data_IF_002797146029
#
_entry.id   IF_002797146029
#
_cell.length_a   1.000
_cell.length_b   1.000
_cell.length_c   1.000
_cell.angle_alpha   90.00
_cell.angle_beta   90.00
_cell.angle_gamma   90.00
#
_symmetry.space_group_name_H-M   'P 1'
#
loop_
_entity.id
_entity.type
_entity.pdbx_description
1 polymer ?
#
# COMPACT_ATOMS: atom_id res chain seq x y z
N UNK A 1 35.74 -37.25 25.72
CA UNK A 1 34.62 -36.98 24.56
C UNK A 1 34.28 -35.07 24.75
N UNK A 2 35.31 -34.34 23.83
CA UNK A 2 35.24 -32.89 23.83
C UNK A 2 33.77 -32.76 22.98
N UNK A 3 33.11 -32.27 23.68
CA UNK A 3 31.69 -32.43 22.86
C UNK A 3 31.67 -30.64 22.16
N UNK A 4 31.92 -31.46 20.82
CA UNK A 4 31.38 -30.08 19.70
C UNK A 4 30.37 -29.64 19.91
N UNK A 5 30.61 -28.36 20.15
CA UNK A 5 29.18 -27.07 19.97
C UNK A 5 28.70 -27.51 18.47
N UNK A 6 28.11 -27.60 18.33
CA UNK A 6 27.42 -26.89 17.22
C UNK A 6 27.28 -25.71 16.86
N UNK A 7 28.31 -24.67 15.92
CA UNK A 7 28.27 -23.49 15.82
C UNK A 7 26.22 -23.11 15.71
N UNK A 8 25.57 -22.32 16.67
CA UNK A 8 24.53 -21.86 16.53
C UNK A 8 24.22 -20.77 15.07
N UNK A 9 23.53 -21.23 14.52
CA UNK A 9 22.93 -20.87 13.23
C UNK A 9 22.96 -19.15 13.35
N UNK A 10 23.50 -18.64 12.29
CA UNK A 10 23.16 -17.09 12.54
C UNK A 10 21.70 -16.73 12.77
N UNK A 11 21.71 -15.69 13.61
CA UNK A 11 20.20 -15.29 13.96
C UNK A 11 20.13 -14.95 12.37
N UNK A 12 18.87 -15.24 12.15
CA UNK A 12 18.23 -14.36 10.53
C UNK A 12 18.13 -13.20 10.67
N UNK A 13 18.27 -12.21 9.87
CA UNK A 13 18.50 -10.97 9.43
C UNK A 13 17.41 -11.03 8.94
N UNK A 14 16.07 -9.68 9.98
CA UNK A 14 15.00 -9.53 10.30
C UNK A 14 14.77 -8.49 8.17
N UNK A 15 15.59 -8.18 7.96
CA UNK A 15 15.84 -7.19 6.89
C UNK A 15 16.99 -7.79 5.37
N UNK A 16 16.10 -8.52 4.86
CA UNK A 16 17.14 -8.88 3.71
C UNK A 16 17.50 -8.07 2.39
N UNK A 17 18.54 -7.59 1.33
CA UNK A 17 18.68 -6.73 0.47
C UNK A 17 19.31 -7.82 -0.67
N UNK A 18 18.27 -7.90 -1.52
CA UNK A 18 18.22 -8.99 -1.97
C UNK A 18 18.00 -8.71 -3.75
N UNK A 19 18.99 -9.20 -4.67
CA UNK A 19 19.13 -8.84 -6.29
C UNK A 19 18.03 -9.17 -6.60
N UNK A 20 17.41 -8.67 -7.84
CA UNK A 20 16.20 -9.10 -9.03
C UNK A 20 16.81 -8.07 -10.23
N UNK A 21 15.92 -9.00 -11.01
CA UNK A 21 15.81 -8.63 -12.54
C UNK A 21 14.78 -7.97 -12.59
N UNK A 22 14.39 -6.62 -13.60
CA UNK A 22 13.40 -6.68 -14.61
C UNK A 22 12.99 -7.44 -15.44
N UNK A 23 11.99 -8.47 -15.32
CA UNK A 23 11.33 -9.35 -16.79
C UNK A 23 10.42 -8.93 -17.30
N UNK A 24 9.57 -8.22 -16.75
CA UNK A 24 8.46 -7.85 -18.02
C UNK A 24 7.91 -6.30 -17.31
N UNK A 25 8.07 -5.46 -18.48
CA UNK A 25 7.48 -3.93 -18.53
C UNK A 25 6.01 -3.92 -19.30
N UNK A 26 4.84 -3.48 -18.44
CA UNK A 26 3.75 -3.60 -18.77
C UNK A 26 2.84 -2.19 -18.56
N UNK A 27 2.61 -1.18 -19.61
CA UNK A 27 1.80 0.03 -19.39
C UNK A 27 0.06 -0.22 -19.28
N UNK A 28 -0.05 -0.57 -18.26
CA UNK A 28 -1.97 -0.53 -17.99
C UNK A 28 -2.70 0.34 -18.34
N UNK A 29 -2.01 1.60 -17.97
CA UNK A 29 -3.17 2.51 -18.58
C UNK A 29 -2.38 4.16 -18.08
N UNK A 30 -2.86 5.64 -18.23
CA UNK A 30 -1.63 6.41 -18.59
C UNK A 30 -1.06 6.75 -17.12
N UNK A 31 -1.48 6.42 -15.97
CA UNK A 31 -0.48 6.60 -14.89
C UNK A 31 -0.10 5.28 -14.44
N UNK A 32 -0.05 4.10 -15.02
CA UNK A 32 0.44 3.07 -14.20
C UNK A 32 1.13 1.82 -15.37
N UNK A 33 2.52 1.99 -14.38
CA UNK A 33 2.95 0.79 -14.77
C UNK A 33 3.05 -0.84 -14.26
N UNK A 34 2.90 -1.95 -14.92
CA UNK A 34 3.45 -3.51 -14.20
C UNK A 34 4.74 -3.46 -14.23
N UNK A 35 5.21 -3.73 -13.05
CA UNK A 35 7.13 -4.33 -13.44
C UNK A 35 7.06 -6.04 -12.63
N UNK A 36 7.10 -6.68 -12.93
CA UNK A 36 8.01 -7.65 -12.70
C UNK A 36 9.69 -8.02 -12.63
N UNK A 37 9.50 -8.79 -11.27
CA UNK A 37 11.12 -8.66 -10.81
C UNK A 37 11.26 -9.74 -10.79
N UNK A 38 12.14 -10.61 -11.24
CA UNK A 38 12.85 -12.10 -10.44
C UNK A 38 14.07 -12.76 -10.76
N UNK A 39 14.50 -13.32 -9.78
CA UNK A 39 15.90 -13.46 -9.17
C UNK A 39 15.70 -14.64 -8.36
N UNK A 40 16.80 -15.50 -8.16
CA UNK A 40 17.07 -16.62 -7.62
C UNK A 40 17.03 -16.00 -5.65
N UNK A 41 17.53 -14.94 -5.75
CA UNK A 41 17.70 -14.39 -4.40
C UNK A 41 16.37 -13.83 -3.76
N UNK A 42 15.33 -13.66 -4.49
CA UNK A 42 14.08 -13.53 -3.78
C UNK A 42 13.51 -14.79 -3.22
N UNK A 43 13.96 -16.16 -3.45
CA UNK A 43 13.44 -16.64 -2.64
C UNK A 43 14.17 -17.24 -1.26
N UNK A 44 14.77 -15.92 -0.91
CA UNK A 44 15.39 -16.24 0.07
C UNK A 44 14.75 -15.40 1.29
N UNK A 45 13.31 -14.21 0.83
CA UNK A 45 12.56 -13.19 1.68
C UNK A 45 11.34 -14.68 2.25
N UNK A 46 10.54 -13.78 3.05
CA UNK A 46 9.98 -14.64 3.88
C UNK A 46 8.65 -15.33 3.02
N UNK A 47 8.49 -16.70 3.30
CA UNK A 47 7.47 -17.58 2.55
C UNK A 47 6.27 -16.98 2.86
N UNK A 48 6.00 -16.04 3.69
CA UNK A 48 4.83 -15.71 3.98
C UNK A 48 4.01 -14.54 2.97
N UNK A 49 5.42 -14.07 2.45
CA UNK A 49 5.14 -12.89 1.44
C UNK A 49 5.20 -13.87 -0.06
N UNK A 50 5.95 -14.34 -0.43
CA UNK A 50 6.15 -15.34 -1.54
C UNK A 50 5.15 -16.12 -2.23
N UNK A 51 4.64 -17.06 -0.51
CA UNK A 51 3.41 -17.41 -0.59
C UNK A 51 3.71 -19.57 -1.24
N UNK A 52 3.10 -20.47 -1.63
CA UNK A 52 3.75 -21.70 -1.67
C UNK A 52 3.35 -22.02 -3.48
N UNK A 53 2.15 -20.80 -3.74
CA UNK A 53 1.29 -21.43 -4.91
C UNK A 53 2.01 -21.23 -6.15
N UNK A 54 1.69 -21.11 -7.27
CA UNK A 54 1.69 -20.69 -8.72
C UNK A 54 1.74 -19.15 -8.43
N UNK A 55 0.48 -18.66 -7.77
CA UNK A 55 0.40 -16.91 -7.58
C UNK A 55 -0.20 -16.65 -6.00
N UNK A 56 0.08 -15.71 -5.74
CA UNK A 56 0.02 -15.44 -4.32
C UNK A 56 -0.66 -14.19 -4.61
N UNK A 57 -1.76 -13.60 -3.52
CA UNK A 57 -1.93 -12.25 -3.06
C UNK A 57 -1.60 -11.80 -2.50
N UNK A 58 -0.93 -10.40 -1.91
CA UNK A 58 0.40 -9.85 -0.94
C UNK A 58 -0.90 -8.63 -0.04
N UNK A 59 -2.08 -8.77 -0.21
CA UNK A 59 -2.99 -7.35 0.44
C UNK A 59 -2.00 -6.32 0.22
N UNK A 60 -1.84 -5.35 1.05
CA UNK A 60 -1.04 -4.64 1.36
C UNK A 60 0.41 -4.71 1.92
N UNK A 61 0.62 -5.60 1.54
CA UNK A 61 2.37 -5.96 1.47
C UNK A 61 3.14 -5.34 0.77
N UNK A 62 3.92 -4.68 1.20
CA UNK A 62 5.13 -4.00 0.49
C UNK A 62 6.45 -4.12 0.65
N UNK A 63 7.47 -4.11 -0.30
CA UNK A 63 8.90 -3.92 -0.44
C UNK A 63 9.59 -1.99 -0.59
N UNK A 64 10.96 -2.50 -0.34
CA UNK A 64 11.73 -1.31 -0.82
C UNK A 64 12.32 -1.49 -1.68
N UNK A 65 12.13 -0.77 -2.55
CA UNK A 65 13.21 -0.49 -3.63
C UNK A 65 14.50 0.37 -4.04
N UNK A 66 15.24 -0.24 -4.06
CA UNK A 66 16.29 1.09 -4.44
C UNK A 66 16.91 1.16 -5.57
N UNK A 67 16.25 2.87 -5.94
CA UNK A 67 16.32 3.54 -6.49
C UNK A 67 17.47 4.30 -6.84
N UNK A 68 18.39 4.18 -8.04
CA UNK A 68 20.00 4.60 -7.97
C UNK A 68 19.33 5.98 -8.70
N UNK A 69 20.51 6.63 -8.26
CA UNK A 69 21.05 8.09 -8.86
C UNK A 69 21.05 7.68 -10.56
N UNK A 70 20.60 9.43 -11.25
CA UNK A 70 20.61 9.26 -12.63
C UNK A 70 22.45 9.04 -13.13
N UNK A 71 22.17 8.06 -14.39
CA UNK A 71 23.34 7.57 -14.59
C UNK A 71 24.40 6.87 -13.81
N UNK A 72 23.47 6.26 -12.70
CA UNK A 72 24.69 5.15 -11.86
C UNK A 72 24.17 3.68 -11.44
N UNK A 73 24.91 3.01 -11.55
CA UNK A 73 24.52 1.42 -11.59
C UNK A 73 23.52 1.01 -10.18
N UNK A 74 22.70 0.45 -10.21
CA UNK A 74 22.00 -0.28 -8.70
C UNK A 74 23.01 -0.45 -8.14
N UNK A 75 23.33 -0.40 -6.52
CA UNK A 75 24.14 -1.14 -5.55
C UNK A 75 23.56 -1.85 -4.78
N UNK A 76 23.79 -3.00 -3.86
CA UNK A 76 23.08 -3.55 -3.01
C UNK A 76 23.52 -2.52 -1.75
N UNK A 77 23.26 -2.51 -0.62
CA UNK A 77 22.85 -2.17 0.56
C UNK A 77 23.67 -2.78 1.31
N UNK A 78 24.46 -2.40 2.05
CA UNK A 78 25.31 -2.85 3.28
C UNK A 78 24.38 -2.45 4.45
N UNK A 79 24.07 -4.00 4.45
CA UNK A 79 23.00 -3.98 5.85
C UNK A 79 24.29 -4.40 7.19
N UNK A 80 25.03 -4.63 6.95
CA UNK A 80 26.17 -4.80 8.84
C UNK A 80 25.34 -3.76 9.52
N UNK A 81 25.67 -2.47 9.39
CA UNK A 81 25.27 -1.42 10.24
C UNK A 81 23.78 -0.86 10.50
N UNK A 82 23.07 -1.90 9.70
CA UNK A 82 21.35 -1.31 9.52
C UNK A 82 21.41 -0.73 8.68
N UNK A 83 20.44 -0.04 8.74
CA UNK A 83 19.95 0.88 7.60
C UNK A 83 19.85 2.39 7.92
N UNK A 84 19.78 2.68 9.28
CA UNK A 84 20.07 3.96 9.59
C UNK A 84 21.12 4.30 9.59
N UNK A 85 22.48 3.80 10.31
CA UNK A 85 23.93 3.80 9.94
C UNK A 85 25.02 3.36 9.06
N UNK A 86 24.25 2.60 8.46
CA UNK A 86 24.48 2.08 7.08
C UNK A 86 23.87 2.89 5.90
N UNK A 87 22.60 2.43 5.34
CA UNK A 87 22.34 2.95 3.98
C UNK A 87 22.25 4.83 4.28
N UNK A 88 21.48 4.60 5.00
CA UNK A 88 20.75 6.29 5.37
C UNK A 88 22.03 7.45 5.82
N UNK A 89 23.07 6.78 6.48
CA UNK A 89 24.31 7.72 6.83
C UNK A 89 25.02 8.10 4.88
N UNK A 90 24.50 7.65 4.17
CA UNK A 90 25.61 7.68 3.21
C UNK A 90 24.74 8.80 1.97
N UNK A 91 25.11 10.02 1.31
CA UNK A 91 24.42 10.75 0.81
C UNK A 91 23.43 10.52 -0.19
N UNK A 92 22.72 11.26 -0.55
CA UNK A 92 21.62 10.92 -1.16
C UNK A 92 21.82 10.41 -2.79
N UNK A 93 22.74 11.63 -3.35
CA UNK A 93 23.16 11.39 -5.03
C UNK A 93 24.04 10.49 -4.97
N UNK A 94 24.58 9.25 -3.67
CA UNK A 94 25.76 8.39 -4.00
C UNK A 94 24.54 7.31 -3.78
N UNK A 95 24.23 7.06 -2.49
CA UNK A 95 23.21 5.98 -1.88
C UNK A 95 21.68 5.85 -2.96
N UNK A 96 21.60 7.00 -3.74
CA UNK A 96 20.04 6.38 -4.44
C UNK A 96 18.59 7.23 -3.46
N UNK A 97 17.88 6.22 -3.48
CA UNK A 97 16.93 6.32 -3.05
C UNK A 97 16.25 5.26 -2.73
N UNK A 98 15.32 5.40 -1.67
CA UNK A 98 14.75 4.17 -1.13
C UNK A 98 13.14 4.40 -1.46
N UNK A 99 12.09 3.74 -2.46
CA UNK A 99 11.08 3.64 -2.33
C UNK A 99 10.11 2.39 -2.39
N UNK A 100 9.34 2.90 -1.44
CA UNK A 100 8.03 1.74 -0.54
C UNK A 100 7.00 1.21 -2.05
N UNK A 101 7.00 0.29 -2.33
CA UNK A 101 5.99 -0.73 -3.62
C UNK A 101 5.05 -1.53 -2.99
N UNK A 102 3.71 -1.44 -2.69
CA UNK A 102 3.20 -2.52 -2.62
C UNK A 102 3.48 -3.49 -3.94
N UNK A 103 3.77 -4.65 -3.10
CA UNK A 103 3.83 -6.17 -3.71
C UNK A 103 2.07 -6.31 -4.42
N UNK A 104 1.75 -6.30 -5.63
CA UNK A 104 0.23 -6.38 -6.41
C UNK A 104 0.30 -7.80 -6.02
N UNK A 105 0.83 -8.83 -6.42
CA UNK A 105 0.95 -10.36 -6.79
C UNK A 105 2.58 -10.83 -6.40
N UNK A 106 2.39 -12.28 -6.30
CA UNK A 106 4.11 -12.93 -6.50
C UNK A 106 3.89 -13.94 -7.36
N UNK A 107 4.19 -14.32 -8.40
CA UNK A 107 3.94 -15.30 -9.12
C UNK A 107 5.29 -16.18 -9.43
N UNK A 108 5.15 -17.51 -9.93
CA UNK A 108 6.10 -18.28 -10.20
C UNK A 108 6.75 -18.11 -11.46
N UNK A 109 8.19 -18.36 -11.90
CA UNK A 109 8.51 -18.14 -13.37
C UNK A 109 9.62 -18.69 -13.88
N UNK A 110 10.49 -18.63 -15.04
CA UNK A 110 11.78 -19.59 -15.47
C UNK A 110 12.64 -18.44 -15.23
N UNK A 111 13.45 -18.37 -15.09
CA UNK A 111 14.42 -17.35 -14.91
C UNK A 111 15.98 -18.29 -14.81
N UNK A 112 16.55 -17.79 -15.93
CA UNK A 112 17.59 -18.80 -16.09
C UNK A 112 17.94 -19.85 -16.36
N UNK A 113 16.68 -21.12 -16.37
CA UNK A 113 16.55 -22.66 -16.30
C UNK A 113 16.14 -22.42 -14.97
N UNK A 114 15.47 -21.99 -14.35
CA UNK A 114 15.15 -22.31 -12.59
C UNK A 114 13.61 -21.67 -12.23
N UNK A 115 12.74 -22.28 -11.45
CA UNK A 115 11.64 -21.61 -11.25
C UNK A 115 12.44 -20.72 -10.21
N UNK A 116 11.52 -19.82 -10.08
CA UNK A 116 12.01 -18.45 -9.08
C UNK A 116 10.92 -17.64 -8.62
N UNK A 117 10.56 -17.05 -7.41
CA UNK A 117 9.25 -16.26 -7.64
C UNK A 117 9.61 -14.70 -8.42
N UNK A 118 8.51 -14.29 -8.77
CA UNK A 118 8.61 -13.19 -9.39
C UNK A 118 7.60 -12.26 -8.65
N UNK A 119 8.17 -10.82 -8.09
CA UNK A 119 7.17 -9.73 -7.43
C UNK A 119 6.58 -8.89 -8.62
N UNK A 120 5.47 -9.01 -8.69
CA UNK A 120 4.82 -8.07 -9.57
C UNK A 120 4.33 -7.10 -8.74
N UNK A 121 4.68 -5.98 -9.36
CA UNK A 121 4.06 -4.17 -8.45
C UNK A 121 3.79 -2.98 -9.72
N UNK A 122 3.24 -2.57 -9.10
CA UNK A 122 2.16 -1.54 -10.06
C UNK A 122 2.80 -0.37 -9.38
N UNK A 123 3.51 0.57 -10.56
CA UNK A 123 4.27 1.55 -9.90
C UNK A 123 3.38 2.89 -11.32
N UNK A 124 3.22 4.01 -9.78
CA UNK A 124 2.32 5.38 -10.39
C UNK A 124 3.77 6.20 -11.51
N UNK A 125 3.02 6.13 -12.62
CA UNK A 125 3.87 7.08 -13.21
C UNK A 125 3.31 8.56 -13.81
N UNK A 126 4.22 9.58 -13.45
CA UNK A 126 3.47 10.87 -14.00
C UNK A 126 3.97 11.47 -14.73
N UNK A 127 2.80 12.12 -15.85
CA UNK A 127 3.21 12.54 -16.91
C UNK A 127 3.71 14.17 -16.63
N UNK A 128 5.05 14.35 -16.93
CA UNK A 128 5.25 15.61 -17.07
C UNK A 128 5.98 16.45 -16.20
N UNK A 129 7.26 16.80 -17.04
CA UNK A 129 7.74 18.53 -16.74
C UNK A 129 9.02 18.26 -15.62
N UNK A 130 9.99 17.13 -15.39
CA UNK A 130 11.24 17.49 -14.51
C UNK A 130 10.54 17.37 -12.82
N UNK A 131 9.52 17.26 -12.43
CA UNK A 131 9.13 17.18 -11.01
C UNK A 131 8.76 16.04 -10.56
N UNK A 132 9.02 14.93 -11.32
CA UNK A 132 8.74 13.76 -10.95
C UNK A 132 9.93 12.64 -10.07
N UNK A 133 9.10 12.77 -8.93
CA UNK A 133 10.23 11.85 -8.14
C UNK A 133 11.08 9.92 -8.83
N UNK A 134 12.35 10.15 -8.09
CA UNK A 134 12.87 9.28 -8.69
C UNK A 134 12.16 7.80 -8.96
N UNK A 135 11.28 7.00 -8.52
CA UNK A 135 10.38 6.29 -8.57
C UNK A 135 9.54 6.50 -9.30
N UNK A 136 9.44 7.01 -10.05
CA UNK A 136 8.12 7.68 -11.35
C UNK A 136 9.05 7.30 -12.10
N UNK A 137 10.08 8.09 -12.16
CA UNK A 137 11.20 8.51 -13.74
C UNK A 137 11.61 7.27 -13.75
N UNK A 138 12.29 6.33 -12.61
CA UNK A 138 12.62 4.94 -12.75
C UNK A 138 12.33 3.68 -13.71
N UNK A 139 10.59 3.92 -12.86
CA UNK A 139 9.01 2.90 -13.32
C UNK A 139 9.15 3.61 -14.97
N UNK A 140 9.36 5.27 -15.25
CA UNK A 140 9.30 5.37 -16.98
C UNK A 140 10.10 4.94 -17.51
N UNK A 141 11.74 4.69 -17.16
CA UNK A 141 12.49 4.66 -17.87
C UNK A 141 12.87 2.90 -17.78
N UNK A 142 12.08 2.02 -16.92
CA UNK A 142 12.91 0.53 -16.39
C UNK A 142 12.29 0.03 -17.99
N UNK A 143 13.17 -1.18 -18.12
CA UNK A 143 13.59 -2.01 -19.20
C UNK A 143 13.92 -3.41 -18.73
N UNK A 144 12.99 -4.43 -19.64
CA UNK A 144 13.70 -5.83 -19.41
C UNK A 144 14.77 -5.88 -19.33
N UNK A 145 15.51 -6.77 -18.61
CA UNK A 145 16.95 -7.15 -18.33
C UNK A 145 17.53 -6.08 -17.27
N UNK A 146 16.80 -4.98 -16.80
CA UNK A 146 17.96 -4.37 -16.28
C UNK A 146 18.07 -5.01 -14.23
N UNK A 147 18.83 -4.71 -14.20
CA UNK A 147 19.13 -5.39 -12.28
C UNK A 147 18.56 -4.42 -11.49
N UNK A 148 18.21 -4.73 -10.46
CA UNK A 148 17.55 -3.63 -8.89
C UNK A 148 17.87 -4.58 -8.01
N UNK A 149 17.80 -4.22 -6.81
CA UNK A 149 18.29 -4.55 -5.65
C UNK A 149 16.90 -3.85 -4.91
N UNK A 150 16.25 -4.78 -3.59
CA UNK A 150 15.38 -4.29 -2.64
C UNK A 150 15.30 -5.38 -1.61
N UNK A 151 14.50 -4.41 -0.91
CA UNK A 151 14.73 -4.79 0.33
C UNK A 151 13.12 -5.75 0.58
N UNK A 152 13.18 -6.65 1.46
CA UNK A 152 12.17 -7.60 1.68
C UNK A 152 12.65 -7.85 3.22
N UNK A 153 11.07 -8.75 3.63
CA UNK A 153 11.04 -9.49 5.14
C UNK A 153 11.88 -10.67 4.95
N UNK A 154 12.81 -10.88 5.95
CA UNK A 154 13.65 -12.03 5.98
C UNK A 154 12.76 -13.38 5.73
N UNK A 155 13.10 -14.89 6.04
CA UNK A 155 12.84 -15.68 6.03
C UNK A 155 12.21 -16.33 7.39
N UNK A 156 12.25 -15.25 8.78
CA UNK A 156 11.34 -15.63 9.85
C UNK A 156 10.28 -14.54 10.25
N UNK A 157 10.24 -13.92 9.32
CA UNK A 157 9.57 -12.46 9.03
C UNK A 157 8.16 -12.20 8.68
N UNK A 158 7.20 -11.75 9.14
CA UNK A 158 5.83 -11.19 8.45
C UNK A 158 5.90 -10.48 7.24
N UNK A 159 5.25 -10.42 6.51
CA UNK A 159 5.35 -9.62 5.33
C UNK A 159 5.01 -8.37 5.51
N UNK A 160 5.61 -7.14 5.60
CA UNK A 160 5.55 -5.47 6.10
C UNK A 160 4.09 -5.08 5.74
N UNK A 161 3.24 -5.36 6.06
CA UNK A 161 1.98 -5.20 5.92
C UNK A 161 0.79 -4.12 7.18
N UNK A 162 0.01 -3.11 6.30
CA UNK A 162 -1.06 -2.61 7.89
C UNK A 162 -2.31 -3.40 7.80
N UNK A 163 -2.71 -3.73 6.77
CA UNK A 163 -4.39 -4.39 6.58
C UNK A 163 -4.50 -5.68 7.79
N UNK A 164 -5.67 -5.25 8.77
CA UNK A 164 -6.16 -5.87 9.59
C UNK A 164 -7.62 -5.53 9.74
N UNK A 165 -8.45 -5.88 9.06
CA UNK A 165 -10.23 -5.40 9.56
C UNK A 165 -10.33 -5.81 11.07
N UNK A 166 -9.85 -6.58 11.70
CA UNK A 166 -10.25 -7.28 13.02
C UNK A 166 -11.27 -7.73 13.15
N UNK A 167 -12.41 -8.74 11.79
CA UNK A 167 -13.62 -9.12 12.34
C UNK A 167 -14.55 -7.70 12.09
N UNK A 168 -14.68 -7.10 11.42
CA UNK A 168 -15.37 -5.79 11.15
C UNK A 168 -16.16 -5.90 9.93
N UNK A 169 -17.45 -6.17 10.72
CA UNK A 169 -18.67 -6.51 9.34
C UNK A 169 -18.73 -5.76 8.14
N UNK A 170 -18.40 -4.03 8.20
CA UNK A 170 -18.54 -2.88 7.74
C UNK A 170 -16.93 -2.00 7.81
N UNK A 171 -16.77 -2.42 5.85
CA UNK A 171 -15.33 -2.02 6.40
C UNK A 171 -15.01 -1.18 5.13
N UNK A 172 -14.33 0.05 5.26
CA UNK A 172 -14.24 1.04 4.18
C UNK A 172 -12.63 1.18 4.09
N UNK A 173 -12.07 1.18 2.40
CA UNK A 173 -10.72 1.13 2.28
C UNK A 173 -10.50 2.41 1.33
N UNK A 174 -9.78 3.25 1.49
CA UNK A 174 -9.80 4.79 0.95
C UNK A 174 -8.90 5.12 0.30
N UNK A 175 -7.84 5.27 -0.78
CA UNK A 175 -6.79 6.06 -1.20
C UNK A 175 -6.97 6.51 -2.40
N UNK A 176 -5.46 6.85 -2.62
CA UNK A 176 -5.24 7.44 -4.02
C UNK A 176 -4.51 6.24 -5.12
N UNK A 177 -4.07 6.92 -6.58
CA UNK A 177 -3.59 6.23 -7.43
C UNK A 177 -2.27 5.25 -6.82
N UNK A 178 -1.88 5.92 -5.56
CA UNK A 178 -0.38 5.27 -5.03
C UNK A 178 -0.94 4.19 -4.01
N UNK A 179 -2.26 4.14 -3.76
CA UNK A 179 -2.76 3.24 -2.83
C UNK A 179 -3.34 1.97 -3.77
N UNK A 180 -3.67 2.25 -4.75
CA UNK A 180 -4.54 1.29 -5.95
C UNK A 180 -4.00 0.30 -5.84
N UNK A 181 -2.56 -0.65 -5.87
CA UNK A 181 -2.10 -1.53 -5.97
C UNK A 181 -2.69 -2.76 -4.69
N UNK A 182 -2.42 -2.25 -3.63
CA UNK A 182 -2.77 -2.83 -1.81
C UNK A 182 -4.26 -2.98 -1.62
N UNK A 183 -5.04 -1.49 -2.25
CA UNK A 183 -6.86 -2.20 -2.37
C UNK A 183 -7.30 -2.75 -3.14
N UNK A 184 -6.56 -3.48 -4.17
CA UNK A 184 -7.31 -3.83 -5.34
C UNK A 184 -6.74 -5.48 -4.89
N UNK A 185 -5.20 -5.63 -3.99
CA UNK A 185 -5.23 -6.85 -3.55
C UNK A 185 -6.01 -7.14 -2.34
N UNK A 186 -6.64 -6.35 -1.47
CA UNK A 186 -7.01 -6.62 -0.42
C UNK A 186 -8.56 -6.53 -0.52
N UNK A 187 -9.18 -6.47 -1.91
CA UNK A 187 -10.52 -6.38 -1.94
C UNK A 187 -10.42 -7.68 -2.84
N UNK A 188 -9.59 -8.18 -3.71
CA UNK A 188 -9.82 -9.81 -3.97
C UNK A 188 -9.35 -10.80 -2.80
N UNK A 189 -8.53 -10.19 -1.89
CA UNK A 189 -8.48 -11.21 -0.73
C UNK A 189 -9.87 -11.13 0.18
N UNK A 190 -10.05 -10.30 0.16
CA UNK A 190 -11.60 -10.12 1.30
C UNK A 190 -12.92 -10.26 0.86
N UNK A 191 -12.84 -10.70 -0.42
CA UNK A 191 -13.53 -11.66 -1.26
C UNK A 191 -13.34 -13.20 -1.24
N UNK A 192 -12.48 -13.44 -1.24
CA UNK A 192 -12.29 -15.07 -1.14
C UNK A 192 -12.37 -15.20 0.17
N UNK A 193 -11.77 -14.25 1.35
CA UNK A 193 -12.26 -14.59 2.77
C UNK A 193 -13.98 -14.69 2.91
N UNK A 194 -14.51 -14.15 2.94
CA UNK A 194 -16.04 -13.59 3.15
C UNK A 194 -16.68 -14.99 2.23
N UNK A 195 -16.19 -15.52 0.73
CA UNK A 195 -16.41 -16.28 0.20
C UNK A 195 -17.00 -17.77 1.16
N UNK A 196 -15.44 -18.18 1.51
CA UNK A 196 -15.05 -19.48 2.19
C UNK A 196 -15.90 -19.66 3.56
N UNK A 197 -15.93 -18.61 3.73
CA UNK A 197 -17.07 -18.66 5.41
C UNK A 197 -18.86 -19.03 5.27
N UNK A 198 -18.79 -20.19 6.04
CA UNK A 198 -20.16 -20.84 6.15
C UNK A 198 -21.31 -19.45 6.56
N UNK A 199 -22.03 -19.41 6.07
CA UNK A 199 -22.81 -17.81 6.56
C UNK A 199 -23.68 -18.16 7.47
N UNK A 200 -23.22 -18.71 8.57
CA UNK A 200 -24.55 -17.75 10.23
C UNK A 200 -24.38 -16.15 10.28
N UNK A 201 -25.24 -15.62 9.90
CA UNK A 201 -25.37 -14.10 9.91
C UNK A 201 -25.20 -13.26 8.68
N UNK A 202 -24.89 -12.18 9.16
CA UNK A 202 -24.87 -11.24 8.38
C UNK A 202 -23.39 -11.45 7.51
N UNK A 203 -23.05 -11.10 6.56
CA UNK A 203 -21.87 -10.81 5.79
C UNK A 203 -21.19 -9.66 6.07
N UNK A 204 -19.88 -9.76 6.41
CA UNK A 204 -19.05 -8.70 6.03
C UNK A 204 -18.81 -7.84 4.92
N UNK A 205 -18.93 -6.38 4.94
CA UNK A 205 -19.33 -5.84 3.27
C UNK A 205 -17.78 -4.98 3.67
N UNK A 206 -17.48 -4.74 2.35
CA UNK A 206 -16.01 -3.78 2.01
C UNK A 206 -16.23 -2.75 0.64
N UNK A 207 -16.59 -1.56 1.08
CA UNK A 207 -15.94 -0.50 0.31
C UNK A 207 -14.85 0.24 -0.07
N UNK A 208 -14.43 -0.20 -1.16
CA UNK A 208 -13.09 0.15 -2.09
C UNK A 208 -13.56 1.46 -2.64
N UNK A 209 -12.73 2.63 -1.91
CA UNK A 209 -12.80 4.48 -2.89
C UNK A 209 -11.74 4.29 -3.09
N UNK A 210 -11.37 4.62 -4.47
CA UNK A 210 -9.80 4.80 -5.22
C UNK A 210 -10.11 5.98 -5.85
N UNK A 211 -9.59 6.88 -5.49
CA UNK A 211 -9.48 8.38 -6.17
C UNK A 211 -8.42 8.34 -7.17
N UNK A 212 -8.45 8.20 -8.76
CA UNK A 212 -7.45 8.20 -9.89
C UNK A 212 -6.81 9.67 -10.46
N UNK A 213 -5.78 9.68 -11.77
CA UNK A 213 -5.78 10.94 -12.08
C UNK A 213 -6.79 10.83 -13.08
N UNK A 214 -6.80 9.88 -14.15
CA UNK A 214 -7.27 9.75 -15.55
C UNK A 214 -8.84 8.75 -15.45
N UNK A 215 -9.40 9.07 -16.43
CA UNK A 215 -10.91 8.04 -16.98
C UNK A 215 -10.46 6.89 -17.17
N UNK A 216 -9.36 6.88 -17.66
CA UNK A 216 -8.44 5.37 -17.99
C UNK A 216 -7.92 4.83 -17.21
N UNK A 217 -7.53 5.45 -16.10
CA UNK A 217 -6.89 5.08 -15.09
C UNK A 217 -8.48 3.96 -14.29
N UNK A 218 -9.22 4.65 -14.34
CA UNK A 218 -10.81 4.49 -13.46
C UNK A 218 -11.29 3.24 -14.48
N UNK A 219 -10.99 3.15 -15.74
CA UNK A 219 -11.34 1.72 -16.73
C UNK A 219 -10.36 0.73 -16.43
N UNK A 220 -9.04 0.82 -16.28
CA UNK A 220 -8.15 0.09 -15.95
C UNK A 220 -8.55 -0.86 -14.45
N UNK A 221 -8.65 -0.38 -13.42
CA UNK A 221 -8.49 -1.09 -12.14
C UNK A 221 -10.44 -1.79 -12.39
N UNK A 222 -10.23 -2.59 -12.20
CA UNK A 222 -11.27 -3.50 -12.28
C UNK A 222 -10.89 -4.69 -11.54
N UNK A 223 -12.46 -5.26 -10.87
CA UNK A 223 -12.40 -6.47 -10.56
C UNK A 223 -12.98 -7.53 -11.32
N UNK A 224 -12.56 -8.62 -11.70
CA UNK A 224 -12.18 -9.87 -12.65
C UNK A 224 -13.84 -10.47 -12.61
N UNK A 225 -14.31 -10.28 -11.64
CA UNK A 225 -15.87 -11.04 -11.53
C UNK A 225 -16.74 -10.07 -10.56
N UNK A 226 -18.27 -9.93 -10.46
CA UNK A 226 -18.88 -9.56 -9.39
C UNK A 226 -18.55 -10.01 -7.93
N UNK A 227 -17.94 -9.25 -7.04
CA UNK A 227 -17.75 -9.72 -5.54
C UNK A 227 -18.85 -9.27 -4.77
N UNK A 228 -19.72 -10.38 -4.57
CA UNK A 228 -20.66 -9.61 -3.99
C UNK A 228 -21.25 -8.59 -2.07
N UNK A 229 -19.59 -8.88 -2.21
CA UNK A 229 -18.81 -8.61 -0.40
C UNK A 229 -18.50 -7.19 -0.61
N UNK A 230 -17.84 -6.80 -2.28
CA UNK A 230 -16.79 -5.74 -1.96
C UNK A 230 -17.78 -5.04 -3.36
N UNK A 231 -17.40 -3.53 -3.08
CA UNK A 231 -17.93 -2.67 -3.85
C UNK A 231 -16.56 -1.32 -4.13
N UNK A 232 -16.57 -1.10 -5.21
CA UNK A 232 -15.40 -0.76 -6.18
C UNK A 232 -15.97 0.70 -6.34
N UNK A 233 -15.38 1.81 -5.96
CA UNK A 233 -15.98 3.11 -6.77
C UNK A 233 -14.22 3.99 -6.63
N UNK A 234 -13.90 3.59 -8.49
CA UNK A 234 -12.57 4.20 -9.09
C UNK A 234 -13.23 5.78 -9.03
N UNK A 235 -12.77 6.37 -9.01
CA UNK A 235 -13.30 8.03 -9.06
C UNK A 235 -11.83 8.81 -10.11
N UNK A 236 -12.01 9.02 -11.44
CA UNK A 236 -11.23 9.94 -11.75
C UNK A 236 -11.35 11.27 -11.53
N UNK A 237 -10.06 11.89 -11.62
CA UNK A 237 -9.82 13.60 -11.02
C UNK A 237 -10.70 13.87 -11.99
N UNK A 238 -9.74 13.93 -13.09
CA UNK A 238 -10.08 14.34 -14.35
C UNK A 238 -10.97 13.81 -15.10
N UNK A 239 -11.83 14.99 -16.10
CA UNK A 239 -12.95 14.29 -17.16
C UNK A 239 -14.73 14.59 -16.45
N UNK A 240 -14.61 15.22 -15.13
CA UNK A 240 -16.01 15.32 -14.82
C UNK A 240 -17.04 16.45 -15.17
N UNK A 241 -18.14 16.86 -15.13
CA UNK A 241 -18.83 17.51 -15.53
C UNK A 241 -18.54 18.82 -14.99
N UNK A 242 -18.14 18.91 -13.89
CA UNK A 242 -17.60 19.92 -12.71
C UNK A 242 -15.74 21.00 -13.20
N UNK A 243 -15.86 19.65 -14.36
CA UNK A 243 -14.05 20.26 -14.76
C UNK A 243 -13.08 19.06 -13.22
N UNK A 244 -11.69 19.24 -13.73
CA UNK A 244 -10.79 18.47 -13.00
C UNK A 244 -10.95 18.68 -11.07
N UNK A 245 -11.50 17.62 -10.27
CA UNK A 245 -11.31 17.85 -9.06
C UNK A 245 -9.91 17.68 -8.61
N UNK A 246 -9.27 18.89 -7.40
CA UNK A 246 -8.49 18.47 -6.75
C UNK A 246 -8.14 17.43 -5.61
N UNK A 247 -6.70 17.30 -5.58
CA UNK A 247 -6.41 15.69 -4.93
C UNK A 247 -7.18 15.66 -3.44
N UNK A 248 -7.78 14.41 -3.82
CA UNK A 248 -8.32 13.94 -2.48
C UNK A 248 -9.76 14.13 -2.25
N UNK A 249 -10.28 15.26 -3.36
CA UNK A 249 -11.96 15.68 -3.17
C UNK A 249 -12.98 14.30 -3.44
N UNK A 250 -12.43 13.85 -4.61
CA UNK A 250 -13.62 12.71 -5.04
C UNK A 250 -13.87 11.83 -3.60
N UNK A 251 -12.27 11.69 -3.24
CA UNK A 251 -12.44 10.53 -2.16
C UNK A 251 -12.77 10.50 -1.11
N UNK A 252 -13.07 11.94 -0.30
CA UNK A 252 -13.34 12.52 0.47
C UNK A 252 -14.80 12.82 0.50
N UNK A 253 -15.03 13.02 -0.23
CA UNK A 253 -16.73 13.19 -1.21
C UNK A 253 -17.28 11.96 -0.98
N UNK A 254 -17.15 10.89 -1.38
CA UNK A 254 -17.77 9.30 -1.94
C UNK A 254 -17.58 8.97 -0.16
N UNK A 255 -16.31 8.95 0.54
CA UNK A 255 -15.88 8.45 2.18
C UNK A 255 -17.31 9.22 2.87
N UNK A 256 -17.48 10.38 2.55
CA UNK A 256 -18.50 11.67 3.60
C UNK A 256 -19.92 10.55 2.80
N UNK A 257 -20.06 10.46 1.75
CA UNK A 257 -21.57 9.59 1.46
C UNK A 257 -21.47 8.99 1.79
N UNK A 258 -20.48 7.81 2.31
CA UNK A 258 -20.70 6.33 2.82
C UNK A 258 -21.14 7.00 4.65
N UNK A 259 -20.40 7.44 4.72
CA UNK A 259 -20.63 8.14 6.20
C UNK A 259 -21.68 8.69 6.76
N UNK A 260 -22.65 8.78 5.80
CA UNK A 260 -23.76 9.74 6.29
C UNK A 260 -23.25 11.68 6.29
N UNK A 261 -22.40 11.70 5.96
CA UNK A 261 -21.94 13.41 6.36
C UNK A 261 -22.02 14.26 5.60
N UNK A 262 -22.16 15.25 5.77
CA UNK A 262 -23.19 16.25 5.11
C UNK A 262 -21.96 17.31 3.96
N UNK A 263 -21.52 17.57 3.21
CA UNK A 263 -20.69 17.85 2.06
C UNK A 263 -19.78 18.85 2.83
N UNK A 264 -20.12 19.88 3.78
CA UNK A 264 -19.30 20.95 4.33
C UNK A 264 -18.16 19.93 5.16
N UNK A 265 -18.14 19.23 5.82
CA UNK A 265 -17.75 18.21 6.46
C UNK A 265 -16.25 18.15 5.56
N UNK A 266 -16.86 17.87 4.26
CA UNK A 266 -15.55 17.33 3.18
C UNK A 266 -14.95 18.79 3.01
N UNK A 267 -15.19 19.69 2.91
CA UNK A 267 -14.65 21.21 2.50
C UNK A 267 -14.17 21.75 3.73
N UNK A 268 -14.14 21.42 4.92
CA UNK A 268 -13.46 21.84 5.99
C UNK A 268 -12.35 21.05 6.46
N UNK A 269 -12.07 19.59 6.78
CA UNK A 269 -11.16 19.26 6.84
C UNK A 269 -10.19 19.01 5.34
N UNK A 270 -10.60 19.24 4.22
CA UNK A 270 -9.58 19.70 2.53
C UNK A 270 -8.92 21.05 3.16
N UNK A 271 -9.72 21.77 3.69
CA UNK A 271 -8.88 23.51 3.99
C UNK A 271 -7.93 23.09 5.34
N UNK A 272 -8.11 21.96 5.55
CA UNK A 272 -7.23 21.93 6.85
C UNK A 272 -8.35 22.00 8.23
N UNK A 273 -9.47 22.38 7.95
CA UNK A 273 -10.06 23.09 9.65
C UNK A 273 -10.47 21.95 10.30
N UNK A 274 -10.68 21.60 11.46
CA UNK A 274 -11.69 20.83 12.11
C UNK A 274 -13.15 20.41 12.01
N UNK A 275 -13.69 19.03 11.53
CA UNK A 275 -15.37 19.76 10.94
C UNK A 275 -16.00 19.50 12.41
N UNK A 276 -17.28 19.91 13.04
CA UNK A 276 -18.21 19.75 13.30
C UNK A 276 -18.55 18.09 13.29
N UNK A 277 -18.54 18.04 14.64
CA UNK A 277 -18.92 16.17 14.75
C UNK A 277 -21.04 16.45 14.16
N UNK A 278 -20.94 15.77 13.52
CA UNK A 278 -22.55 15.61 12.72
C UNK A 278 -23.29 14.36 13.42
N UNK A 279 -22.13 13.22 13.82
CA UNK A 279 -22.84 11.89 13.83
C UNK A 279 -22.48 11.97 15.32
N UNK A 280 -23.23 11.35 16.55
CA UNK A 280 -22.76 10.34 17.41
C UNK A 280 -23.18 9.38 17.25
N UNK A 281 -21.79 8.76 17.20
CA UNK A 281 -21.51 7.28 17.58
C UNK A 281 -21.53 7.12 19.27
N UNK A 282 -22.79 7.03 19.64
CA UNK A 282 -22.44 6.81 21.11
C UNK A 282 -21.20 5.97 22.05
N UNK A 283 -20.28 6.67 22.03
CA UNK A 283 -19.04 5.60 22.78
C UNK A 283 -18.26 6.62 23.68
N UNK A 284 -18.10 7.12 24.78
CA UNK A 284 -17.80 7.72 25.93
C UNK A 284 -16.01 8.08 25.92
N UNK A 285 -15.96 9.56 26.29
CA UNK A 285 -14.48 10.18 25.77
C UNK A 285 -13.50 9.63 27.00
N UNK A 286 -12.35 9.03 26.03
CA UNK A 286 -11.01 9.46 27.51
C UNK A 286 -10.37 10.25 26.87
N UNK A 287 -10.26 11.26 28.31
CA UNK A 287 -9.22 11.98 27.66
C UNK A 287 -7.54 11.70 28.51
N UNK A 288 -7.18 11.14 26.98
CA UNK A 288 -5.45 11.40 27.18
C UNK A 288 -4.81 10.59 25.96
N UNK A 289 -4.12 12.05 25.57
CA UNK A 289 -2.92 11.37 24.96
C UNK A 289 -2.07 10.23 24.98
N UNK A 290 -1.13 9.39 24.11
CA UNK A 290 0.22 9.56 23.79
C UNK A 290 0.48 9.07 22.06
N UNK A 291 1.41 9.59 21.84
CA UNK A 291 2.12 9.47 20.40
C UNK A 291 2.90 7.96 19.96
N UNK A 292 1.93 7.50 19.60
CA UNK A 292 2.73 6.02 18.85
C UNK A 292 1.98 5.33 18.02
N UNK A 293 1.79 4.23 17.32
CA UNK A 293 1.39 3.26 16.08
C UNK A 293 0.43 2.47 17.28
N UNK A 294 -0.70 2.11 16.86
CA UNK A 294 -1.74 1.47 17.33
C UNK A 294 -2.00 0.78 16.23
N UNK A 295 -2.48 -0.51 16.61
CA UNK A 295 -2.92 -1.62 16.09
C UNK A 295 -4.60 -1.45 16.41
N UNK A 296 -5.60 -1.99 15.79
CA UNK A 296 -6.71 -1.93 15.94
C UNK A 296 -7.16 -3.27 17.37
N UNK A 297 -8.51 -2.53 18.48
CA UNK A 297 -8.66 -3.72 19.14
C UNK A 297 -10.13 -3.85 18.21
N UNK A 298 -10.55 -5.43 19.19
CA UNK A 298 -11.75 -5.76 18.65
C UNK A 298 -12.93 -5.22 18.54
N UNK A 299 -13.35 -4.71 17.60
CA UNK A 299 -14.61 -3.54 17.45
C UNK A 299 -16.16 -4.10 17.84
N UNK A 300 -16.94 -3.30 18.33
CA UNK A 300 -18.11 -3.86 18.39
C UNK A 300 -18.49 -4.04 17.28
N UNK A 301 -19.59 -5.17 16.96
CA UNK A 301 -20.35 -5.22 15.83
C UNK A 301 -20.85 -4.28 14.93
N UNK A 302 -21.19 -3.07 15.24
CA UNK A 302 -21.78 -1.91 14.74
C UNK A 302 -20.80 -1.27 14.17
N UNK A 303 -19.54 -0.49 14.59
CA UNK A 303 -18.89 0.40 14.11
C UNK A 303 -17.90 -0.07 13.29
N UNK A 304 -17.83 1.04 11.54
CA UNK A 304 -16.67 0.24 10.73
C UNK A 304 -15.49 0.46 11.20
N UNK A 305 -14.73 -0.44 10.41
CA UNK A 305 -13.22 -0.23 10.69
C UNK A 305 -12.87 0.29 8.92
N UNK A 306 -11.81 1.72 9.57
CA UNK A 306 -11.54 2.57 8.13
C UNK A 306 -9.98 2.08 7.80
N UNK A 307 -9.55 1.88 6.39
CA UNK A 307 -8.38 1.53 6.21
C UNK A 307 -7.82 3.19 5.38
N UNK A 308 -6.98 3.96 5.73
CA UNK A 308 -6.81 4.93 4.92
C UNK A 308 -5.18 5.09 4.37
N UNK A 309 -5.35 5.41 2.82
CA UNK A 309 -3.47 5.08 2.38
C UNK A 309 -3.54 6.06 1.29
N UNK A 310 -2.31 6.73 0.89
CA UNK A 310 -2.22 7.67 0.03
C UNK A 310 -1.63 9.35 0.31
N UNK A 311 -1.73 9.85 -0.30
CA UNK A 311 -0.91 11.36 0.43
C UNK A 311 -1.47 11.95 1.66
N UNK A 312 -0.39 12.32 2.01
CA UNK A 312 -0.06 12.28 3.82
C UNK A 312 -0.93 13.35 4.30
N UNK A 313 -1.81 14.78 3.28
CA UNK A 313 -2.24 15.48 3.51
C UNK A 313 -3.40 15.20 3.42
N UNK A 314 -3.90 14.76 2.39
CA UNK A 314 -5.28 14.04 2.13
C UNK A 314 -5.76 12.83 3.17
N UNK A 315 -5.05 12.00 3.50
CA UNK A 315 -5.15 10.64 4.50
C UNK A 315 -5.24 11.45 5.63
N UNK A 316 -4.42 12.32 6.02
CA UNK A 316 -5.19 13.50 7.64
C UNK A 316 -5.93 13.69 7.52
N UNK A 317 -6.60 14.28 6.28
CA UNK A 317 -7.79 14.68 6.26
C UNK A 317 -8.81 13.57 6.11
N UNK A 318 -8.76 12.88 5.68
CA UNK A 318 -10.00 11.58 5.80
C UNK A 318 -10.41 10.80 6.70
N UNK A 319 -9.04 11.15 7.86
CA UNK A 319 -8.87 10.98 9.17
C UNK A 319 -9.79 11.70 10.57
N UNK A 320 -9.54 12.86 9.80
CA UNK A 320 -10.51 13.56 11.13
C UNK A 320 -12.06 13.65 10.19
N UNK A 321 -12.36 13.11 9.25
CA UNK A 321 -13.77 12.99 8.71
C UNK A 321 -14.21 11.82 9.19
N UNK A 322 -13.91 10.44 9.22
CA UNK A 322 -13.78 9.55 10.24
C UNK A 322 -14.16 9.81 11.78
N UNK A 323 -12.41 10.66 12.69
CA UNK A 323 -12.76 10.20 13.44
C UNK A 323 -13.84 11.20 13.99
N UNK A 324 -13.05 12.63 14.05
CA UNK A 324 -14.13 14.22 14.25
C UNK A 324 -15.65 14.12 13.86
N UNK A 325 -15.64 14.06 12.32
CA UNK A 325 -17.21 14.20 11.85
C UNK A 325 -17.79 13.42 12.09
N UNK A 326 -17.71 11.83 12.08
CA UNK A 326 -18.66 10.59 12.15
C UNK A 326 -18.45 10.27 13.07
N UNK A 327 -17.35 10.41 13.92
CA UNK A 327 -17.34 10.07 15.50
C UNK A 327 -16.64 8.32 15.42
N UNK A 328 -16.01 8.04 14.55
CA UNK A 328 -15.82 6.39 14.63
C UNK A 328 -13.98 6.00 15.49
N UNK A 329 -13.94 5.63 16.45
CA UNK A 329 -12.80 4.87 17.22
C UNK A 329 -11.44 5.39 16.79
N UNK A 330 -10.63 6.09 17.52
CA UNK A 330 -8.99 6.19 16.83
C UNK A 330 -8.32 4.74 16.39
N UNK A 331 -8.88 3.98 17.18
CA UNK A 331 -8.62 2.14 17.02
C UNK A 331 -9.21 1.69 15.54
N UNK A 332 -10.09 2.27 15.40
CA UNK A 332 -10.95 1.20 14.11
C UNK A 332 -10.50 2.30 12.65
N UNK A 333 -9.70 3.12 12.55
CA UNK A 333 -8.85 3.53 11.57
C UNK A 333 -7.61 3.74 11.69
N UNK A 334 -7.00 2.39 10.69
CA UNK A 334 -5.58 2.76 10.17
C UNK A 334 -5.36 3.33 9.15
N UNK A 335 -4.06 3.79 8.96
CA UNK A 335 -3.65 5.09 8.26
C UNK A 335 -2.27 5.20 7.55
N UNK A 336 -2.02 5.34 6.90
CA UNK A 336 -0.67 5.84 6.14
C UNK A 336 -0.42 6.42 5.31
N UNK A 337 0.86 7.03 5.26
CA UNK A 337 0.99 8.64 4.52
C UNK A 337 2.09 7.72 3.49
N UNK A 338 1.50 7.12 1.88
CA UNK A 338 2.65 6.62 1.22
C UNK A 338 3.38 8.05 0.47
N UNK A 339 2.94 8.68 0.17
CA UNK A 339 3.82 10.50 -0.18
C UNK A 339 3.07 11.47 0.14
N UNK A 340 3.81 12.65 0.34
CA UNK A 340 3.52 13.74 0.46
C UNK A 340 3.86 14.93 -0.97
N UNK A 341 2.70 15.84 -1.27
CA UNK A 341 2.97 16.36 -2.01
C UNK A 341 4.30 17.57 -1.82
N UNK A 342 5.03 17.77 -2.97
CA UNK A 342 6.49 18.48 -2.76
C UNK A 342 7.48 18.26 -1.70
N UNK A 343 7.06 16.59 -0.86
CA UNK A 343 8.61 16.23 -0.55
C UNK A 343 8.80 14.64 -1.24
N UNK A 344 10.05 14.44 -2.06
CA UNK A 344 10.39 13.34 -2.28
C UNK A 344 10.70 12.79 -0.70
N UNK A 345 10.21 11.19 -0.53
CA UNK A 345 10.43 10.36 0.05
C UNK A 345 12.43 9.90 0.46
N UNK A 346 12.93 9.08 1.24
CA UNK A 346 14.11 9.41 1.11
C UNK A 346 14.76 7.36 0.91
#
# INVERSE_FOLDING_TARGET
>A
MTVLETPEAPAAEPVLCVEAVVTSVEQLCPSFRRIGLAGPELARLSPALLGAGERTRCRDAYIKLLVPPPGREPQRADLSRGLREGWFARPAEERGWMRTYTVRGVRRTTFCGMVVPELVIDVVVHEGHGQEGPGSRWAAAATGGERVYLLGPGPQECPWAAWDHGGARRVLAVGDETAAPALMSVAEEFAEEVGGQRAEGARPRLDVVLEVPHPEDARAHRLPAELPDVRLHVLPRAGGADGPAGHGHRAAGRLADLLGLPGRSVSEVLAGRRPERTRALALAEDPAEPRAWSVAAPVREDAPYVFLAGESGTVRALRRLCVDAAGIPKEHVSFMGYWRRGQAES
#
